data_IF_799522921290
#
_entry.id   IF_799522921290
#
_cell.length_a   1.000
_cell.length_b   1.000
_cell.length_c   1.000
_cell.angle_alpha   90.00
_cell.angle_beta   90.00
_cell.angle_gamma   90.00
#
_symmetry.space_group_name_H-M   'P 1'
#
loop_
_entity.id
_entity.type
_entity.pdbx_description
1 polymer ?
#
# COMPACT_ATOMS: atom_id res chain seq x y z
N UNK A 1 9.78 -24.17 -8.50
CA UNK A 1 10.32 -22.41 -8.21
C UNK A 1 9.24 -21.82 -7.73
N UNK A 2 7.66 -21.88 -8.78
CA UNK A 2 6.50 -21.27 -8.57
C UNK A 2 6.07 -21.53 -7.01
N UNK A 3 5.79 -22.30 -6.52
CA UNK A 3 5.15 -22.56 -5.32
C UNK A 3 6.18 -22.29 -4.68
N UNK A 4 7.55 -21.83 -4.32
CA UNK A 4 8.83 -21.28 -3.47
C UNK A 4 8.46 -19.64 -3.60
N UNK A 5 8.20 -19.14 -4.52
CA UNK A 5 8.37 -18.06 -4.89
C UNK A 5 6.84 -17.58 -4.13
N UNK A 6 5.64 -18.03 -4.63
CA UNK A 6 4.15 -17.47 -3.77
C UNK A 6 4.49 -17.57 -2.13
N UNK A 7 4.89 -18.37 -1.71
CA UNK A 7 5.17 -18.81 -0.14
C UNK A 7 6.16 -17.79 -0.21
N UNK A 8 6.89 -17.24 -0.54
CA UNK A 8 7.97 -16.14 0.23
C UNK A 8 7.33 -14.99 -0.13
N UNK A 9 6.43 -14.54 -1.15
CA UNK A 9 5.55 -13.19 -1.40
C UNK A 9 4.51 -13.44 -0.13
N UNK A 10 3.72 -14.25 -0.16
CA UNK A 10 2.72 -14.85 0.74
C UNK A 10 3.45 -14.20 2.60
N UNK A 11 4.70 -15.16 2.73
CA UNK A 11 5.31 -14.67 3.93
C UNK A 11 5.46 -13.18 4.29
N UNK A 12 5.81 -12.58 3.18
CA UNK A 12 5.89 -11.10 3.21
C UNK A 12 4.80 -10.43 2.96
N UNK A 13 3.85 -10.76 2.91
CA UNK A 13 2.70 -10.12 2.93
C UNK A 13 2.02 -9.96 4.01
N UNK A 14 1.70 -11.39 4.67
CA UNK A 14 2.15 -11.40 5.97
C UNK A 14 2.17 -10.50 6.92
N UNK A 15 3.75 -10.34 6.93
CA UNK A 15 4.86 -9.54 8.03
C UNK A 15 4.40 -8.02 7.53
N UNK A 16 4.26 -7.84 6.52
CA UNK A 16 3.83 -6.11 5.69
C UNK A 16 2.47 -6.20 6.41
N UNK A 17 1.39 -6.94 6.52
CA UNK A 17 -0.20 -6.57 7.43
C UNK A 17 -0.01 -6.47 8.89
N UNK A 18 1.10 -6.81 9.61
CA UNK A 18 1.25 -6.96 11.07
C UNK A 18 2.05 -5.20 11.18
N UNK A 19 2.46 -4.86 10.49
CA UNK A 19 3.33 -3.54 10.44
C UNK A 19 2.58 -2.34 9.64
N UNK A 20 1.76 -2.74 9.19
CA UNK A 20 0.92 -1.66 9.03
C UNK A 20 0.66 -0.55 10.28
N UNK A 21 1.04 0.94 9.98
CA UNK A 21 0.04 1.80 10.62
C UNK A 21 -1.18 1.97 10.93
N UNK A 22 -1.67 2.28 11.72
CA UNK A 22 -3.32 2.43 12.18
C UNK A 22 -3.89 3.44 11.07
N UNK A 23 -3.43 4.19 10.35
CA UNK A 23 -3.68 5.19 8.97
C UNK A 23 -3.46 4.10 7.91
N UNK A 24 -2.83 3.28 7.81
CA UNK A 24 -3.11 2.30 6.52
C UNK A 24 -1.85 2.43 5.59
N UNK A 25 -0.80 3.69 6.26
CA UNK A 25 0.42 3.90 5.46
C UNK A 25 1.60 2.62 5.81
N UNK A 26 3.03 2.51 5.22
CA UNK A 26 4.07 2.14 5.68
C UNK A 26 4.82 3.23 6.20
N UNK A 27 5.75 2.95 6.91
CA UNK A 27 6.96 3.34 7.58
C UNK A 27 7.99 2.97 6.91
N UNK A 28 8.84 4.20 6.47
CA UNK A 28 10.02 3.94 5.59
C UNK A 28 11.05 2.60 6.14
N UNK A 29 11.24 2.79 7.94
CA UNK A 29 11.77 1.41 8.26
C UNK A 29 10.60 0.51 8.75
N UNK A 30 10.25 -0.57 8.48
CA UNK A 30 9.01 -1.26 8.07
C UNK A 30 8.68 -1.56 10.09
N UNK A 31 9.99 -2.07 10.73
CA UNK A 31 9.64 -2.18 11.62
C UNK A 31 9.59 -0.73 13.27
N UNK A 32 9.98 0.13 12.59
CA UNK A 32 10.24 1.80 13.44
C UNK A 32 8.78 2.41 13.26
N UNK A 33 7.73 2.34 14.32
CA UNK A 33 6.34 3.11 13.94
C UNK A 33 7.06 4.70 14.41
N UNK A 34 8.04 4.87 14.80
CA UNK A 34 8.86 6.02 14.78
C UNK A 34 9.23 7.06 13.51
N UNK A 35 9.70 6.02 12.14
CA UNK A 35 10.34 6.55 11.33
C UNK A 35 9.25 7.16 10.49
N UNK A 36 9.83 8.30 9.35
CA UNK A 36 8.51 8.41 8.46
C UNK A 36 8.05 7.91 7.72
N UNK A 37 5.89 8.13 7.38
CA UNK A 37 5.39 7.46 6.73
C UNK A 37 6.07 7.79 5.25
N UNK A 38 6.10 6.52 4.56
CA UNK A 38 6.39 6.61 3.07
C UNK A 38 5.09 6.20 1.82
N UNK A 39 4.70 7.42 0.74
CA UNK A 39 4.10 7.18 -0.29
C UNK A 39 4.27 5.98 -1.36
N UNK A 40 5.53 6.26 -1.69
CA UNK A 40 5.83 5.52 -2.70
C UNK A 40 5.55 3.40 -2.97
N UNK A 41 6.66 3.32 -1.24
CA UNK A 41 6.52 1.88 -0.87
C UNK A 41 5.02 1.37 -0.15
N UNK A 42 4.54 2.48 0.25
CA UNK A 42 2.76 2.50 0.58
C UNK A 42 2.15 1.70 -0.90
N UNK A 43 2.25 3.01 -1.91
CA UNK A 43 1.23 2.02 -2.92
C UNK A 43 1.96 1.31 -4.28
N UNK A 44 3.15 1.15 -3.71
CA UNK A 44 3.46 -0.29 -4.72
C UNK A 44 3.13 -2.05 -3.79
N UNK A 45 3.54 -1.50 -2.18
CA UNK A 45 2.99 -3.02 -1.37
C UNK A 45 1.27 -3.15 -1.60
N UNK A 46 0.24 -1.34 -1.46
CA UNK A 46 -0.44 -2.16 -1.92
C UNK A 46 -1.30 -2.99 -3.65
N UNK A 47 -0.80 -1.61 -4.32
CA UNK A 47 -0.39 -2.63 -5.42
C UNK A 47 -0.66 -3.87 -5.81
N UNK A 48 1.10 -4.63 -5.47
CA UNK A 48 1.64 -5.91 -4.85
C UNK A 48 0.58 -6.73 -4.15
N UNK A 49 -0.48 -6.32 -3.56
CA UNK A 49 -1.16 -7.18 -2.50
C UNK A 49 -2.97 -7.30 -3.25
N UNK A 50 -3.03 -6.53 -3.90
CA UNK A 50 -4.17 -6.19 -4.76
C UNK A 50 -4.12 -7.27 -5.92
N UNK A 51 -2.66 -7.37 -6.83
CA UNK A 51 -2.53 -7.82 -7.85
C UNK A 51 -2.04 -9.90 -7.57
N UNK A 52 -1.96 -8.96 -6.51
CA UNK A 52 -1.15 -11.01 -6.26
C UNK A 52 -2.55 -11.93 -5.76
N UNK A 53 -3.82 -10.82 -4.87
CA UNK A 53 -5.18 -11.73 -4.51
C UNK A 53 -5.43 -11.91 -5.86
N UNK A 54 -5.74 -10.91 -7.26
CA UNK A 54 -6.21 -11.04 -8.41
C UNK A 54 -5.53 -12.46 -9.45
N UNK A 55 -4.46 -12.51 -8.98
CA UNK A 55 -3.84 -13.63 -9.88
C UNK A 55 -3.73 -15.10 -8.68
N UNK A 56 -5.10 -15.14 -7.80
CA UNK A 56 -4.42 -16.19 -6.68
C UNK A 56 -3.39 -17.05 -5.94
N UNK A 57 -2.80 -15.70 -5.69
CA UNK A 57 -1.08 -16.11 -5.19
C UNK A 57 -1.91 -15.39 -3.36
N UNK A 58 -2.55 -14.68 -3.24
CA UNK A 58 -2.27 -14.43 -1.80
C UNK A 58 -3.72 -14.49 -1.74
N UNK A 59 -4.27 -14.13 -0.26
CA UNK A 59 -5.35 -14.62 0.67
C UNK A 59 -6.18 -13.02 0.41
N UNK A 60 -7.67 -13.68 0.05
CA UNK A 60 -7.84 -12.30 0.08
C UNK A 60 -8.04 -11.03 1.04
N UNK A 61 -7.95 -11.46 2.24
CA UNK A 61 -7.73 -10.30 3.61
C UNK A 61 -6.49 -8.97 2.87
N UNK A 62 -5.46 -9.88 2.19
CA UNK A 62 -4.47 -8.85 1.73
C UNK A 62 -5.27 -7.42 0.82
N UNK A 63 -6.20 -7.48 0.44
CA UNK A 63 -7.06 -6.56 -0.35
C UNK A 63 -7.51 -5.47 0.76
N UNK A 64 -7.80 -6.28 2.11
CA UNK A 64 -8.43 -5.32 3.21
C UNK A 64 -7.33 -3.76 3.85
N UNK A 65 -6.12 -4.45 3.66
CA UNK A 65 -4.72 -3.48 3.95
C UNK A 65 -4.61 -2.58 3.08
N UNK A 66 -4.35 -3.39 1.60
CA UNK A 66 -4.31 -2.37 0.61
C UNK A 66 -5.40 -1.16 0.18
N UNK A 67 -6.75 -1.48 0.43
CA UNK A 67 -7.85 -0.57 0.24
C UNK A 67 -7.29 0.25 1.63
N UNK A 68 -7.08 0.23 2.71
CA UNK A 68 -6.72 0.90 3.72
C UNK A 68 -5.54 1.52 3.35
N UNK A 69 -4.76 1.20 3.34
CA UNK A 69 -3.68 2.06 2.12
C UNK A 69 -3.79 3.15 1.06
N UNK A 70 -5.02 2.42 0.20
CA UNK A 70 -5.42 3.58 -0.89
C UNK A 70 -6.18 4.78 -0.12
N UNK A 71 -7.28 4.61 1.26
CA UNK A 71 -7.38 5.52 1.64
C UNK A 71 -6.49 6.44 2.31
N UNK A 72 -5.50 5.73 3.04
CA UNK A 72 -4.36 6.95 3.48
C UNK A 72 -4.11 7.69 1.97
N UNK A 73 -3.71 6.79 1.06
CA UNK A 73 -2.81 7.76 -0.25
C UNK A 73 -3.78 8.57 -1.26
N UNK A 74 -4.79 8.40 -0.89
CA UNK A 74 -5.65 9.32 -2.08
C UNK A 74 -5.26 10.95 -1.28
N UNK A 75 -5.01 11.11 -0.05
CA UNK A 75 -5.31 12.23 0.80
C UNK A 75 -3.39 13.02 0.59
N UNK A 76 -2.97 12.05 0.28
CA UNK A 76 -1.24 12.72 -0.26
C UNK A 76 -1.04 12.80 -1.44
N UNK A 77 -2.24 13.07 -2.78
CA UNK A 77 -2.63 13.46 -4.38
C UNK A 77 -3.17 14.93 -3.92
N UNK A 78 -2.19 15.70 -4.53
CA UNK A 78 -2.63 16.99 -4.59
C UNK A 78 -3.47 17.38 -5.71
N UNK A 79 -4.12 18.69 -5.65
CA UNK A 79 -5.30 19.06 -6.98
C UNK A 79 -4.42 19.04 -8.20
N UNK A 80 -3.56 18.88 -8.01
CA UNK A 80 -2.68 18.71 -9.94
C UNK A 80 -2.68 17.44 -9.65
N UNK A 81 -2.55 16.56 -9.06
CA UNK A 81 -2.37 15.30 -9.42
C UNK A 81 -1.11 14.94 -9.02
N UNK A 82 -0.29 15.71 -8.33
CA UNK A 82 1.14 15.24 -7.44
C UNK A 82 0.55 14.18 -6.30
N UNK A 83 1.33 12.76 -6.76
CA UNK A 83 1.95 12.41 -5.46
C UNK A 83 2.74 12.93 -4.17
N UNK A 84 2.46 13.24 -3.23
CA UNK A 84 3.09 13.90 -1.90
C UNK A 84 3.82 12.69 -1.20
N UNK A 85 4.96 13.27 -0.29
CA UNK A 85 5.53 12.15 0.29
C UNK A 85 5.73 11.11 0.41
N UNK A 86 6.90 10.85 -0.83
CA UNK A 86 7.60 9.68 -1.28
C UNK A 86 9.04 10.38 -0.85
N UNK A 87 9.69 9.14 -0.32
CA UNK A 87 11.48 9.34 -0.29
C UNK A 87 12.18 9.39 -1.43
N UNK A 88 13.09 10.51 -1.32
CA UNK A 88 14.20 10.60 -2.49
C UNK A 88 14.65 9.17 -2.82
N UNK A 89 15.63 9.41 -3.99
CA UNK A 89 16.30 7.82 -4.31
C UNK A 89 17.09 7.78 -3.19
N UNK A 90 17.30 6.72 -2.95
CA UNK A 90 18.19 6.39 -1.71
C UNK A 90 18.65 5.28 -1.74
N UNK A 91 20.16 5.06 -1.41
CA UNK A 91 21.53 4.74 -1.95
C UNK A 91 21.25 3.72 -0.23
N UNK A 92 21.92 2.53 -0.28
CA UNK A 92 21.89 1.88 1.01
C UNK A 92 22.95 3.03 1.84
N UNK A 93 22.33 2.52 3.06
CA UNK A 93 22.76 3.66 4.18
C UNK A 93 23.59 3.28 4.90
N UNK A 94 24.52 4.21 5.65
CA UNK A 94 25.52 3.46 6.39
C UNK A 94 24.67 2.93 8.41
N UNK A 95 23.43 3.65 8.43
CA UNK A 95 22.90 3.28 9.33
C UNK A 95 20.69 3.33 9.73
N UNK A 96 20.06 3.31 10.56
CA UNK A 96 18.56 3.70 10.16
C UNK A 96 18.15 4.93 10.49
N UNK A 97 19.63 5.63 10.88
CA UNK A 97 18.88 7.23 10.92
C UNK A 97 18.78 7.67 9.42
N UNK A 98 20.11 7.34 8.81
CA UNK A 98 20.03 7.73 7.46
C UNK A 98 18.81 7.68 6.26
N UNK A 99 17.96 6.90 6.84
CA UNK A 99 16.43 6.53 6.13
C UNK A 99 15.81 7.24 6.50
N UNK A 100 15.44 7.88 7.68
CA UNK A 100 14.84 8.49 8.42
C UNK A 100 15.09 10.12 7.65
N UNK A 101 16.22 10.31 7.85
CA UNK A 101 16.61 11.80 7.17
C UNK A 101 16.43 12.22 5.67
N UNK A 102 16.22 11.01 5.04
CA UNK A 102 16.06 11.35 3.46
C UNK A 102 14.55 11.89 2.92
N UNK A 103 14.98 13.36 2.17
CA UNK A 103 14.30 14.22 2.19
C UNK A 103 13.03 13.35 1.53
N UNK A 104 11.49 13.89 1.53
CA UNK A 104 10.59 13.76 1.21
C UNK A 104 10.09 14.65 -0.14
N UNK A 105 9.76 14.34 -1.15
CA UNK A 105 9.50 15.25 -2.28
C UNK A 105 8.61 13.94 -3.24
N UNK A 106 8.32 15.21 -4.28
CA UNK A 106 7.02 14.58 -5.58
C UNK A 106 8.78 13.84 -6.21
N UNK A 107 8.36 12.76 -6.94
CA UNK A 107 9.65 11.69 -7.49
C UNK A 107 8.72 11.23 -8.51
N UNK A 108 9.48 10.77 -9.65
CA UNK A 108 8.80 10.18 -11.02
C UNK A 108 7.71 8.54 -10.62
N UNK A 109 8.92 7.72 -9.81
CA UNK A 109 8.79 6.37 -9.11
C UNK A 109 7.60 6.54 -8.41
N UNK A 110 7.10 7.41 -7.28
CA UNK A 110 5.97 7.61 -6.65
C UNK A 110 4.79 7.69 -7.79
N UNK A 111 4.73 8.41 -8.72
CA UNK A 111 3.69 8.25 -9.15
C UNK A 111 3.29 7.47 -10.22
N UNK A 112 4.36 6.70 -11.04
CA UNK A 112 4.55 5.40 -11.48
C UNK A 112 4.05 4.06 -10.23
N UNK A 113 3.79 4.35 -9.35
CA UNK A 113 3.25 3.28 -8.64
C UNK A 113 2.56 3.03 -7.97
N UNK A 114 2.05 4.74 -7.67
CA UNK A 114 0.57 5.07 -7.36
C UNK A 114 -0.36 5.31 -9.14
N UNK A 115 0.05 5.06 -10.34
CA UNK A 115 -0.40 4.80 -11.47
C UNK A 115 -0.84 3.37 -11.20
N UNK A 116 -0.14 2.48 -11.21
CA UNK A 116 -0.53 0.86 -11.09
C UNK A 116 -1.76 0.66 -10.13
N UNK A 117 -1.48 1.11 -8.67
CA UNK A 117 -2.29 0.90 -7.68
C UNK A 117 -3.74 1.29 -8.08
N UNK A 118 -3.69 2.62 -8.61
CA UNK A 118 -5.30 2.89 -9.11
C UNK A 118 -5.75 2.22 -10.45
N UNK A 119 -4.47 1.28 -11.27
CA UNK A 119 -5.05 0.65 -12.52
C UNK A 119 -5.51 -0.73 -11.92
N UNK A 120 -4.88 -0.91 -10.66
CA UNK A 120 -6.05 -2.26 -10.06
C UNK A 120 -6.85 -2.25 -9.37
N UNK A 121 -6.95 -1.15 -8.53
CA UNK A 121 -8.33 -0.50 -8.18
C UNK A 121 -9.36 -0.37 -8.97
N UNK A 122 -9.43 -0.11 -10.26
CA UNK A 122 -10.38 -0.05 -11.41
C UNK A 122 -11.75 -1.03 -11.55
N UNK A 123 -13.03 -1.29 -11.42
CA UNK A 123 -14.31 -1.61 -10.73
C UNK A 123 -13.69 -3.42 -12.49
N UNK A 124 -14.02 -2.80 -13.42
CA UNK A 124 -13.78 -4.02 -14.45
C UNK A 124 -13.14 -5.32 -14.34
N UNK A 125 -11.31 -4.88 -13.14
CA UNK A 125 -10.46 -5.75 -13.12
C UNK A 125 -10.74 -6.15 -11.43
N UNK A 126 -11.33 -5.61 -10.99
CA UNK A 126 -12.28 -6.13 -9.38
C UNK A 126 -12.86 -7.18 -9.07
N UNK A 127 -13.37 -7.93 -10.08
CA UNK A 127 -14.44 -9.10 -10.20
C UNK A 127 -14.21 -9.99 -8.88
N UNK A 128 -12.57 -10.30 -8.14
CA UNK A 128 -12.47 -10.94 -7.38
C UNK A 128 -12.45 -10.27 -6.09
N UNK A 129 -12.87 -9.29 -5.88
CA UNK A 129 -13.06 -8.39 -4.70
C UNK A 129 -13.99 -7.68 -4.34
N UNK A 130 -14.94 -7.42 -5.78
CA UNK A 130 -16.28 -7.10 -5.29
C UNK A 130 -17.36 -7.53 -3.67
N UNK A 131 -17.05 -8.74 -3.13
CA UNK A 131 -17.49 -9.12 -1.93
C UNK A 131 -17.11 -8.61 -0.58
N UNK A 132 -15.93 -7.96 -0.50
CA UNK A 132 -15.34 -7.14 0.19
C UNK A 132 -15.51 -5.54 -0.07
N UNK A 133 -15.52 -4.77 -0.80
CA UNK A 133 -15.67 -3.34 -1.06
C UNK A 133 -17.38 -3.46 -1.19
N UNK A 134 -18.18 -4.53 -0.74
CA UNK A 134 -19.87 -4.47 -0.74
C UNK A 134 -20.21 -4.25 1.24
N UNK A 135 -18.94 -5.26 1.97
CA UNK A 135 -18.79 -4.76 3.05
C UNK A 135 -18.63 -4.17 3.91
N UNK A 136 -17.80 -3.19 3.13
CA UNK A 136 -17.16 -1.72 3.94
C UNK A 136 -18.34 -0.30 3.36
N UNK A 137 -18.93 -0.74 2.08
CA UNK A 137 -20.06 0.39 2.08
C UNK A 137 -21.43 0.25 2.82
N UNK A 138 -21.73 -0.88 3.23
CA UNK A 138 -22.47 -1.30 4.02
C UNK A 138 -22.45 -0.74 5.74
N UNK A 139 -21.31 -0.91 6.15
CA UNK A 139 -20.74 -0.16 8.11
C UNK A 139 -21.17 1.48 7.52
N UNK A 140 -21.03 2.11 7.20
CA UNK A 140 -21.41 3.48 7.08
C UNK A 140 -23.03 3.71 7.27
N UNK A 141 -23.80 2.83 6.48
CA UNK A 141 -25.41 2.82 6.80
C UNK A 141 -25.85 2.66 8.09
N UNK A 142 -25.08 2.01 9.44
CA UNK A 142 -25.50 1.77 10.26
C UNK A 142 -25.65 2.30 11.14
N UNK A 143 -25.48 3.82 11.63
CA UNK A 143 -25.04 4.77 12.65
C UNK A 143 -25.56 6.19 11.75
N UNK A 144 -26.84 6.18 12.00
CA UNK A 144 -27.83 7.09 11.88
C UNK A 144 -29.39 6.56 12.27
N UNK A 145 -29.79 5.93 13.40
CA UNK A 145 -31.18 5.53 13.64
C UNK A 145 -31.11 5.24 14.80
#
# INVERSE_FOLDING_TARGET
MQRYLSAVVARQVNTLCDVQADNGMWHTLLDDPLSPQESSATAGIAYGMLRGVRMGILDEKAADHALRAWHALRDRIDDRGIVLEASKGTMVGPDLQYYCDIAMAPVPYAQALMMLLLLELQPGEMAVVTTVARRFGQRSAGLNA
#
